data_IF_627148043142
#
_entry.id   IF_627148043142
#
_cell.length_a   1.000
_cell.length_b   1.000
_cell.length_c   1.000
_cell.angle_alpha   90.00
_cell.angle_beta   90.00
_cell.angle_gamma   90.00
#
_symmetry.space_group_name_H-M   'P 1'
#
loop_
_entity.id
_entity.type
_entity.pdbx_description
1 polymer ?
#
# COMPACT_ATOMS: atom_id res chain seq x y z
N UNK A 1 -27.34 4.72 56.29
CA UNK A 1 -28.02 5.13 55.20
C UNK A 1 -27.03 5.71 54.28
N UNK A 2 -25.78 6.38 54.62
CA UNK A 2 -24.88 6.90 53.68
C UNK A 2 -23.90 5.50 52.96
N UNK A 3 -24.09 4.55 53.06
CA UNK A 3 -22.96 3.67 52.96
C UNK A 3 -23.53 3.27 51.01
N UNK A 4 -25.34 3.10 51.12
CA UNK A 4 -25.48 2.66 50.09
C UNK A 4 -25.57 3.59 48.93
N UNK A 5 -25.64 5.27 49.09
CA UNK A 5 -25.45 5.98 48.32
C UNK A 5 -23.73 5.87 47.56
N UNK A 6 -23.04 6.00 47.80
CA UNK A 6 -21.50 6.01 47.42
C UNK A 6 -21.43 4.63 47.07
N UNK A 7 -21.82 3.53 46.88
CA UNK A 7 -21.59 2.31 46.35
C UNK A 7 -22.56 2.69 44.89
N UNK A 8 -23.70 3.19 45.02
CA UNK A 8 -23.83 3.60 43.99
C UNK A 8 -23.27 4.60 42.72
N UNK A 9 -22.78 5.15 43.26
CA UNK A 9 -22.19 6.48 42.63
C UNK A 9 -21.00 5.67 42.06
N UNK A 10 -20.03 4.63 43.20
CA UNK A 10 -18.86 4.20 42.45
C UNK A 10 -19.11 3.29 41.31
N UNK A 11 -20.08 2.47 41.59
CA UNK A 11 -20.74 1.68 40.28
C UNK A 11 -21.47 2.45 39.04
N UNK A 12 -21.90 3.37 39.12
CA UNK A 12 -22.07 4.33 37.67
C UNK A 12 -20.44 5.23 37.21
N UNK A 13 -19.58 5.16 37.81
CA UNK A 13 -18.53 5.95 37.51
C UNK A 13 -17.79 4.23 36.61
N UNK A 14 -17.39 3.41 37.54
CA UNK A 14 -17.19 2.01 36.53
C UNK A 14 -17.59 1.74 35.31
N UNK A 15 -18.86 2.54 35.17
CA UNK A 15 -19.63 1.69 34.35
C UNK A 15 -19.15 2.70 33.05
N UNK A 16 -19.35 4.16 33.99
CA UNK A 16 -18.62 5.37 32.52
C UNK A 16 -17.32 5.17 32.10
N UNK A 17 -16.58 4.89 32.72
CA UNK A 17 -15.11 4.56 32.95
C UNK A 17 -14.83 3.00 31.58
N UNK A 18 -15.72 1.87 31.94
CA UNK A 18 -15.71 0.96 31.20
C UNK A 18 -16.00 1.25 30.07
N UNK A 19 -17.59 1.71 29.53
CA UNK A 19 -17.72 2.42 28.49
C UNK A 19 -17.06 3.30 27.47
N UNK A 20 -16.24 3.99 28.43
CA UNK A 20 -15.27 4.84 27.28
C UNK A 20 -13.87 3.83 26.93
N UNK A 21 -13.61 3.33 27.95
CA UNK A 21 -12.48 2.71 27.46
C UNK A 21 -12.91 1.42 26.22
N UNK A 22 -14.19 0.89 26.18
CA UNK A 22 -14.51 -0.20 25.54
C UNK A 22 -14.92 0.93 23.84
N UNK A 23 -15.70 2.09 24.39
CA UNK A 23 -15.25 3.26 23.32
C UNK A 23 -14.14 3.32 22.17
N UNK A 24 -13.11 3.85 23.20
CA UNK A 24 -11.78 3.62 22.72
C UNK A 24 -11.09 2.67 22.03
N UNK A 25 -11.29 1.48 23.14
CA UNK A 25 -10.97 0.23 21.91
C UNK A 25 -11.60 -0.39 20.48
N UNK A 26 -12.80 -0.03 20.89
CA UNK A 26 -13.74 0.11 19.64
C UNK A 26 -13.43 1.05 18.64
N UNK A 27 -13.28 1.83 18.35
CA UNK A 27 -12.41 3.04 17.74
C UNK A 27 -11.12 2.32 17.36
N UNK A 28 -10.45 2.28 18.09
CA UNK A 28 -9.06 1.36 17.76
C UNK A 28 -8.72 0.01 16.98
N UNK A 29 -9.71 -0.71 17.74
CA UNK A 29 -9.95 -1.93 16.80
C UNK A 29 -10.64 -1.71 15.07
N UNK A 30 -11.53 -1.26 15.07
CA UNK A 30 -12.36 -0.67 13.81
C UNK A 30 -11.40 -0.33 12.99
N UNK A 31 -10.71 0.53 13.48
CA UNK A 31 -9.71 1.72 12.40
C UNK A 31 -8.56 0.67 11.96
N UNK A 32 -8.24 -0.11 13.06
CA UNK A 32 -7.15 -1.14 12.77
C UNK A 32 -7.44 -1.85 11.38
N UNK A 33 -8.49 -2.71 11.99
CA UNK A 33 -9.24 -3.70 10.30
C UNK A 33 -9.57 -2.91 9.22
N UNK A 34 -9.74 -1.90 9.18
CA UNK A 34 -10.57 -1.31 8.15
C UNK A 34 -8.98 -0.57 7.39
N UNK A 35 -8.12 -0.16 8.03
CA UNK A 35 -6.78 -0.19 7.52
C UNK A 35 -6.31 -1.24 6.47
N UNK A 36 -6.16 -2.76 7.46
CA UNK A 36 -5.62 -3.71 6.96
C UNK A 36 -6.33 -4.16 5.31
N UNK A 37 -7.71 -4.06 5.65
CA UNK A 37 -8.80 -4.03 4.34
C UNK A 37 -8.45 -2.85 3.44
N UNK A 38 -8.41 -1.99 4.03
CA UNK A 38 -8.10 -0.77 2.82
C UNK A 38 -6.56 -0.98 2.10
N UNK A 39 -5.36 -1.36 2.86
CA UNK A 39 -4.04 -1.94 1.95
C UNK A 39 -3.84 -2.49 1.35
N UNK A 40 -4.99 -3.86 1.46
CA UNK A 40 -5.04 -5.31 0.85
C UNK A 40 -5.41 -4.84 -0.69
N UNK A 41 -6.93 -4.18 -0.85
CA UNK A 41 -7.96 -3.62 -1.68
C UNK A 41 -7.15 -3.47 -3.13
N UNK A 42 -6.28 -2.61 -2.99
CA UNK A 42 -5.60 -2.15 -4.37
C UNK A 42 -5.09 -3.25 -5.07
N UNK A 43 -4.37 -4.05 -4.75
CA UNK A 43 -3.81 -5.10 -4.98
C UNK A 43 -4.67 -5.78 -5.74
N UNK A 44 -5.68 -6.65 -4.70
CA UNK A 44 -6.57 -7.67 -4.98
C UNK A 44 -7.21 -7.02 -6.39
N UNK A 45 -7.38 -5.61 -6.45
CA UNK A 45 -8.31 -5.92 -7.61
C UNK A 45 -7.04 -4.96 -8.92
N UNK A 46 -5.82 -4.63 -8.64
CA UNK A 46 -4.87 -4.60 -9.58
C UNK A 46 -4.82 -6.22 -10.19
N UNK A 47 -4.66 -6.97 -9.57
CA UNK A 47 -4.60 -8.66 -9.92
C UNK A 47 -5.74 -9.04 -10.89
N UNK A 48 -7.33 -8.88 -9.97
CA UNK A 48 -8.11 -9.34 -10.69
C UNK A 48 -8.51 -8.80 -12.07
N UNK A 49 -7.97 -7.13 -12.01
CA UNK A 49 -8.00 -6.46 -13.43
C UNK A 49 -6.79 -7.04 -14.61
N UNK A 50 -5.80 -7.82 -13.98
CA UNK A 50 -4.78 -8.29 -15.60
C UNK A 50 -5.50 -9.70 -15.34
N UNK A 51 -6.10 -10.73 -14.67
CA UNK A 51 -6.56 -11.69 -14.94
C UNK A 51 -7.89 -11.09 -16.21
N UNK A 52 -9.11 -10.51 -15.85
CA UNK A 52 -10.04 -10.14 -16.52
C UNK A 52 -9.31 -9.74 -18.05
N UNK A 53 -8.48 -8.88 -18.37
CA UNK A 53 -7.86 -8.18 -19.15
C UNK A 53 -7.07 -9.60 -19.81
N UNK A 54 -6.50 -10.44 -19.49
CA UNK A 54 -6.00 -11.67 -20.17
C UNK A 54 -6.71 -12.67 -20.49
N UNK A 55 -8.08 -12.77 -20.25
CA UNK A 55 -9.49 -13.17 -20.53
C UNK A 55 -10.03 -12.55 -21.59
N UNK A 56 -9.50 -11.45 -22.23
CA UNK A 56 -10.42 -10.75 -23.06
C UNK A 56 -11.49 -10.10 -22.59
N UNK A 57 -11.49 -9.99 -21.25
CA UNK A 57 -12.96 -9.10 -20.56
C UNK A 57 -12.50 -7.79 -20.14
N UNK A 58 -12.77 -7.23 -21.38
CA UNK A 58 -12.15 -5.75 -21.26
C UNK A 58 -13.11 -5.03 -19.67
N UNK A 59 -14.21 -5.11 -20.01
CA UNK A 59 -15.06 -4.15 -19.18
C UNK A 59 -14.93 -4.52 -17.45
N UNK A 60 -15.19 -5.85 -17.62
CA UNK A 60 -14.53 -6.15 -16.43
C UNK A 60 -13.29 -5.93 -15.43
N UNK A 61 -12.25 -5.94 -16.61
CA UNK A 61 -10.61 -5.35 -16.01
C UNK A 61 -10.66 -3.84 -15.97
N UNK A 62 -11.49 -3.11 -16.76
CA UNK A 62 -11.64 -1.99 -16.23
C UNK A 62 -11.90 -1.75 -15.52
N UNK A 63 -13.29 -1.83 -14.59
CA UNK A 63 -14.59 -1.87 -13.53
C UNK A 63 -13.26 -2.48 -12.49
N UNK A 64 -12.51 -3.20 -12.42
CA UNK A 64 -11.12 -3.73 -11.35
C UNK A 64 -10.31 -2.45 -11.24
N UNK A 65 -9.95 -2.30 -12.14
CA UNK A 65 -8.90 -0.99 -12.11
C UNK A 65 -9.68 0.13 -11.44
N UNK A 66 -10.57 0.53 -11.93
CA UNK A 66 -11.64 1.75 -11.34
C UNK A 66 -11.67 1.35 -9.40
N UNK A 67 -11.73 -0.20 -9.25
CA UNK A 67 -12.43 -0.03 -8.06
C UNK A 67 -10.99 -0.19 -6.73
N UNK A 68 -9.45 -0.62 -7.71
CA UNK A 68 -8.45 -0.33 -7.11
C UNK A 68 -8.26 1.07 -7.01
N UNK A 69 -8.37 1.92 -8.05
CA UNK A 69 -8.26 3.50 -7.72
C UNK A 69 -9.27 4.02 -6.48
N UNK A 70 -10.05 3.60 -6.12
CA UNK A 70 -11.42 4.23 -5.40
C UNK A 70 -10.53 3.12 -3.99
N UNK A 71 -10.41 2.43 -3.89
CA UNK A 71 -9.54 1.96 -2.52
C UNK A 71 -8.18 2.88 -2.48
N UNK A 72 -7.24 3.24 -3.35
CA UNK A 72 -5.70 3.95 -3.36
C UNK A 72 -6.60 5.66 -2.41
N UNK A 73 -7.96 6.26 -3.14
CA UNK A 73 -8.65 7.01 -2.40
C UNK A 73 -9.53 7.01 -1.18
N UNK A 74 -9.58 6.12 -1.07
CA UNK A 74 -10.21 5.56 0.49
C UNK A 74 -8.80 5.72 1.51
N UNK A 75 -7.39 5.49 0.92
CA UNK A 75 -6.41 5.30 1.70
C UNK A 75 -5.74 6.74 1.77
N UNK A 76 -5.74 7.76 0.38
CA UNK A 76 -5.57 9.34 0.60
C UNK A 76 -6.11 9.60 1.67
N UNK A 77 -7.77 9.85 2.12
CA UNK A 77 -8.39 10.23 2.92
C UNK A 77 -7.99 9.93 4.68
N UNK A 78 -7.31 8.88 4.60
CA UNK A 78 -7.02 8.53 5.73
C UNK A 78 -5.59 8.65 5.91
N UNK A 79 -4.27 9.36 5.25
CA UNK A 79 -2.92 9.14 4.95
C UNK A 79 -2.38 10.68 5.52
N UNK A 80 -1.43 10.55 5.54
CA UNK A 80 -0.99 12.24 5.86
C UNK A 80 -0.32 12.58 4.57
N UNK A 81 -0.02 14.52 4.47
CA UNK A 81 0.09 15.03 3.29
C UNK A 81 1.40 14.70 2.57
N UNK A 82 2.34 13.91 3.29
CA UNK A 82 3.59 13.48 2.92
C UNK A 82 3.41 12.37 2.26
N UNK A 83 2.65 11.18 2.93
CA UNK A 83 1.76 9.86 1.88
C UNK A 83 1.06 10.21 0.77
N UNK A 84 0.49 11.45 0.86
CA UNK A 84 -0.65 11.19 -0.29
C UNK A 84 -0.18 11.28 -1.71
N UNK A 85 1.21 12.06 -1.46
CA UNK A 85 1.63 12.65 -2.64
C UNK A 85 2.10 11.26 -3.86
N UNK A 86 2.37 10.16 -2.85
CA UNK A 86 2.32 8.65 -3.07
C UNK A 86 1.26 7.93 -3.76
N UNK A 87 0.29 8.31 -2.71
CA UNK A 87 -0.95 7.80 -3.08
C UNK A 87 -1.87 8.41 -4.42
N UNK A 88 -1.74 9.36 -4.41
CA UNK A 88 -1.94 10.57 -5.92
C UNK A 88 -1.08 10.17 -7.35
N UNK A 89 0.27 10.02 -6.95
CA UNK A 89 0.76 9.58 -8.08
C UNK A 89 0.24 7.65 -8.67
N UNK A 90 -0.17 6.74 -7.49
CA UNK A 90 -0.50 5.61 -7.72
C UNK A 90 -1.90 5.81 -8.39
N UNK A 91 -2.87 6.87 -8.09
CA UNK A 91 -3.97 7.06 -8.40
C UNK A 91 -4.20 7.59 -9.61
N UNK A 92 -3.32 8.13 -10.09
CA UNK A 92 -2.71 8.62 -11.65
C UNK A 92 -2.25 7.60 -12.73
N UNK A 93 -1.24 6.59 -11.99
CA UNK A 93 -1.15 5.84 -13.37
C UNK A 93 -1.66 4.23 -13.31
N UNK A 94 -2.63 4.05 -12.25
CA UNK A 94 -4.23 3.49 -12.18
C UNK A 94 -5.22 3.74 -12.99
N UNK A 95 -5.10 5.20 -13.05
CA UNK A 95 -6.13 6.04 -13.88
C UNK A 95 -5.74 5.76 -15.80
N UNK A 96 -4.29 5.82 -15.70
CA UNK A 96 -3.42 5.89 -16.94
C UNK A 96 -3.58 4.40 -17.31
N UNK A 97 -3.56 3.65 -16.54
CA UNK A 97 -4.08 2.00 -17.46
C UNK A 97 -5.19 1.36 -17.46
N UNK A 98 -5.82 2.06 -16.77
CA UNK A 98 -7.82 2.08 -16.80
C UNK A 98 -7.98 2.87 -18.45
N UNK A 99 -7.55 3.70 -18.95
CA UNK A 99 -7.48 4.37 -20.37
C UNK A 99 -6.97 3.53 -21.24
N UNK A 100 -5.54 2.64 -20.77
CA UNK A 100 -5.08 2.41 -22.00
C UNK A 100 -5.53 0.63 -21.80
N UNK A 101 -5.82 0.20 -21.23
CA UNK A 101 -6.63 -0.84 -21.38
C UNK A 101 -7.60 -1.39 -22.52
N UNK A 102 -8.43 0.15 -22.14
CA UNK A 102 -9.38 0.68 -22.76
C UNK A 102 -9.46 0.42 -24.41
N UNK A 103 -8.09 0.93 -24.73
CA UNK A 103 -7.78 0.94 -26.04
C UNK A 103 -7.78 -0.17 -26.85
N UNK A 104 -8.58 -0.22 -27.95
CA UNK A 104 -8.48 -1.66 -28.71
C UNK A 104 -6.77 -1.73 -29.75
N UNK A 105 -6.01 -0.80 -29.49
CA UNK A 105 -4.89 -1.14 -30.35
C UNK A 105 -4.23 -0.80 -29.12
N UNK A 106 -3.78 -1.21 -28.01
CA UNK A 106 -2.67 -1.24 -27.41
C UNK A 106 -1.30 -1.99 -27.76
N UNK A 107 -0.24 -1.92 -27.78
CA UNK A 107 1.34 -2.87 -27.61
C UNK A 107 1.14 -3.68 -26.38
N UNK A 108 1.36 -4.82 -26.29
CA UNK A 108 1.96 -5.22 -25.29
C UNK A 108 3.51 -5.14 -24.40
N UNK A 109 4.09 -4.00 -25.18
CA UNK A 109 5.01 -3.54 -24.63
C UNK A 109 4.37 -2.41 -23.67
N UNK A 110 4.02 -1.48 -24.24
CA UNK A 110 2.97 -0.16 -23.60
C UNK A 110 2.30 -0.36 -22.72
N UNK A 111 1.33 -1.63 -22.85
CA UNK A 111 0.84 -2.80 -21.20
C UNK A 111 1.31 -2.90 -20.69
N UNK A 112 2.72 -3.89 -20.70
CA UNK A 112 3.56 -4.56 -19.31
C UNK A 112 4.26 -3.42 -18.86
N UNK A 113 4.84 -2.18 -19.74
CA UNK A 113 5.17 -0.96 -19.18
C UNK A 113 4.38 -0.04 -18.19
N UNK A 114 2.97 0.08 -18.79
CA UNK A 114 2.02 0.82 -17.67
C UNK A 114 1.73 -0.41 -16.77
N UNK A 115 1.30 -1.33 -16.27
CA UNK A 115 1.17 -2.73 -15.20
C UNK A 115 2.80 -2.43 -14.43
N UNK A 116 3.44 -2.33 -15.30
CA UNK A 116 4.72 -2.33 -14.44
C UNK A 116 5.10 -0.76 -13.41
N UNK A 117 4.85 0.29 -13.87
CA UNK A 117 4.82 1.52 -13.76
C UNK A 117 3.43 1.44 -12.14
N UNK A 118 2.23 1.17 -13.12
CA UNK A 118 1.36 0.72 -11.79
C UNK A 118 1.36 -0.04 -10.14
N UNK A 119 1.81 -0.86 -10.88
CA UNK A 119 2.38 -1.97 -9.45
C UNK A 119 3.26 -0.90 -8.52
N UNK A 120 4.25 -0.76 -8.99
CA UNK A 120 5.30 0.04 -8.35
C UNK A 120 5.36 1.39 -7.72
N UNK A 121 4.29 1.97 -8.63
CA UNK A 121 3.70 2.98 -7.55
C UNK A 121 2.48 2.89 -6.39
N UNK A 122 1.62 2.07 -6.60
CA UNK A 122 1.04 1.22 -5.85
C UNK A 122 2.27 0.52 -4.15
N UNK A 123 3.37 -0.06 -4.86
CA UNK A 123 3.78 -0.96 -4.20
C UNK A 123 4.45 0.48 -2.90
N UNK A 124 4.90 1.52 -3.83
CA UNK A 124 5.64 2.94 -3.27
C UNK A 124 4.77 3.46 -2.07
N UNK A 125 3.41 3.79 -2.77
CA UNK A 125 2.69 4.25 -1.21
C UNK A 125 2.53 3.09 -0.26
N UNK A 126 2.53 1.85 -0.28
CA UNK A 126 2.24 1.36 0.73
C UNK A 126 3.61 0.90 1.56
N UNK A 127 4.70 1.25 1.10
CA UNK A 127 5.69 1.76 1.74
C UNK A 127 5.94 2.73 2.89
N UNK A 128 5.50 3.88 1.90
CA UNK A 128 5.51 5.42 2.84
C UNK A 128 4.50 4.95 3.75
N UNK A 129 3.45 4.25 3.71
CA UNK A 129 2.68 4.07 5.00
C UNK A 129 2.71 3.28 5.78
N UNK A 130 3.65 2.38 5.45
CA UNK A 130 4.04 1.76 6.58
C UNK A 130 5.24 2.38 6.87
N UNK A 131 5.89 2.77 6.96
CA UNK A 131 7.24 3.57 7.58
C UNK A 131 6.30 4.77 8.84
N UNK A 132 5.14 5.31 8.44
CA UNK A 132 4.79 6.48 9.14
C UNK A 132 3.87 5.46 9.85
N UNK A 133 3.45 4.15 9.70
CA UNK A 133 2.71 3.73 10.49
C UNK A 133 3.78 2.63 12.21
N UNK A 134 4.90 2.81 11.36
CA UNK A 134 6.27 2.27 12.44
C UNK A 134 6.27 3.20 13.33
N UNK A 135 6.60 4.95 12.77
CA UNK A 135 6.62 6.14 13.56
C UNK A 135 6.22 6.15 14.50
N UNK A 136 4.71 5.79 14.40
CA UNK A 136 3.25 5.86 14.96
C UNK A 136 3.45 5.06 16.67
N UNK A 137 4.33 3.47 16.06
CA UNK A 137 4.66 2.78 17.28
C UNK A 137 3.64 1.13 17.27
N UNK A 138 3.00 1.45 15.54
CA UNK A 138 2.25 0.29 15.36
C UNK A 138 3.10 -0.94 14.75
N UNK A 139 3.85 -1.66 15.13
CA UNK A 139 4.62 -3.06 15.00
C UNK A 139 4.50 -4.15 14.02
N UNK A 140 2.87 -4.36 13.83
CA UNK A 140 2.24 -5.76 13.17
C UNK A 140 2.31 -5.28 11.96
N UNK A 141 1.03 -4.29 11.84
CA UNK A 141 0.55 -3.82 10.79
C UNK A 141 1.96 -3.42 9.35
N UNK A 142 2.39 -2.18 10.02
CA UNK A 142 3.67 -2.14 9.09
C UNK A 142 4.51 -3.13 8.10
N UNK A 143 4.63 -4.11 9.19
CA UNK A 143 5.06 -5.88 8.63
C UNK A 143 4.22 -5.94 7.62
N UNK A 144 3.24 -6.12 7.62
CA UNK A 144 1.83 -6.54 6.70
C UNK A 144 2.13 -5.69 4.83
N UNK A 145 2.18 -4.55 5.74
CA UNK A 145 2.23 -3.25 4.45
C UNK A 145 3.99 -3.84 4.01
N UNK A 146 4.94 -4.17 4.30
CA UNK A 146 6.33 -4.83 3.48
C UNK A 146 6.12 -5.76 2.90
N UNK A 147 5.54 -6.38 3.59
CA UNK A 147 5.25 -8.15 3.03
C UNK A 147 5.21 -7.86 1.56
N UNK A 148 3.65 -6.93 2.04
CA UNK A 148 2.85 -6.58 0.27
C UNK A 148 3.59 -5.69 -0.70
N UNK A 149 4.42 -5.30 0.14
CA UNK A 149 5.60 -4.33 -1.07
C UNK A 149 6.28 -5.64 -1.73
N UNK A 150 7.07 -6.27 -0.79
CA UNK A 150 7.83 -7.65 -1.54
C UNK A 150 6.90 -8.08 -2.26
N UNK A 151 5.51 -8.37 -2.45
CA UNK A 151 4.94 -9.26 -3.59
C UNK A 151 4.92 -8.44 -4.51
N UNK A 152 4.31 -7.34 -4.63
CA UNK A 152 4.23 -6.24 -5.34
C UNK A 152 5.13 -5.94 -6.13
N UNK A 153 6.58 -5.82 -5.52
CA UNK A 153 7.67 -5.64 -6.23
C UNK A 153 8.17 -7.20 -7.06
N UNK A 154 7.98 -8.11 -6.91
CA UNK A 154 8.25 -9.52 -7.37
C UNK A 154 7.14 -9.70 -8.57
N UNK A 155 6.24 -8.96 -8.42
CA UNK A 155 5.43 -9.13 -9.29
C UNK A 155 5.42 -8.00 -10.29
N UNK A 156 6.16 -6.91 -10.52
CA UNK A 156 6.46 -5.62 -11.55
C UNK A 156 7.76 -6.53 -12.46
N UNK A 157 8.68 -7.06 -11.75
CA UNK A 157 9.28 -7.70 -12.36
C UNK A 157 9.15 -8.95 -13.71
N UNK A 158 8.15 -9.02 -13.88
CA UNK A 158 7.12 -10.10 -14.53
C UNK A 158 7.17 -8.51 -15.92
N UNK A 159 7.06 -8.28 -15.79
CA UNK A 159 6.51 -7.09 -16.52
C UNK A 159 7.87 -6.31 -17.39
N UNK A 160 8.68 -6.86 -16.93
CA UNK A 160 9.80 -6.28 -17.93
C UNK A 160 10.81 -7.36 -18.65
N UNK A 161 10.58 -7.03 -19.99
CA UNK A 161 10.77 -7.86 -20.77
C UNK A 161 12.74 -8.29 -20.88
N UNK A 162 13.05 -7.37 -20.74
CA UNK A 162 14.69 -7.23 -20.84
C UNK A 162 15.32 -7.22 -20.01
N UNK A 163 15.88 -8.84 -19.63
CA UNK A 163 16.73 -9.88 -18.39
C UNK A 163 17.93 -9.05 -18.33
N UNK A 164 18.31 -7.75 -18.96
CA UNK A 164 19.47 -7.17 -18.97
C UNK A 164 19.30 -5.89 -18.64
N UNK A 165 18.27 -5.21 -18.63
CA UNK A 165 17.80 -3.96 -18.32
C UNK A 165 18.33 -3.52 -16.90
N UNK A 166 18.49 -2.06 -17.28
CA UNK A 166 18.78 -1.29 -15.74
C UNK A 166 17.55 -1.69 -15.01
N UNK A 167 16.31 -1.44 -15.19
CA UNK A 167 15.55 -1.50 -14.41
C UNK A 167 15.11 -2.70 -13.90
N UNK A 168 15.63 -3.63 -14.49
CA UNK A 168 15.19 -5.41 -13.17
C UNK A 168 16.15 -5.15 -12.81
N UNK A 169 17.70 -4.81 -12.87
CA UNK A 169 18.99 -4.95 -11.65
C UNK A 169 18.28 -3.76 -10.76
N UNK A 170 18.00 -3.02 -10.96
CA UNK A 170 17.73 -2.09 -9.93
C UNK A 170 16.28 -2.36 -8.80
N UNK A 171 15.35 -2.78 -9.61
CA UNK A 171 14.21 -3.51 -9.14
C UNK A 171 14.18 -4.74 -8.36
N UNK A 172 15.21 -5.60 -8.70
CA UNK A 172 15.90 -6.22 -7.69
C UNK A 172 16.80 -6.17 -6.71
N UNK A 173 17.52 -5.55 -6.69
CA UNK A 173 18.10 -4.50 -5.89
C UNK A 173 17.26 -3.85 -4.61
N UNK A 174 16.32 -3.00 -5.12
CA UNK A 174 15.20 -2.91 -4.06
C UNK A 174 14.65 -4.04 -3.08
N UNK A 175 13.77 -5.06 -3.99
CA UNK A 175 13.63 -6.07 -3.35
C UNK A 175 14.45 -6.49 -2.35
N UNK A 176 15.65 -6.79 -2.74
CA UNK A 176 16.61 -7.63 -1.39
C UNK A 176 16.96 -6.62 -0.81
N UNK A 177 16.67 -5.24 -0.29
CA UNK A 177 16.62 -4.14 0.11
C UNK A 177 15.48 -4.29 1.52
N UNK A 178 14.33 -3.98 0.78
CA UNK A 178 13.14 -4.34 1.15
C UNK A 178 12.34 -5.68 2.23
N UNK A 179 13.23 -6.53 1.44
CA UNK A 179 13.46 -8.00 2.35
C UNK A 179 14.40 -7.60 3.57
N UNK A 180 15.58 -7.11 3.20
CA UNK A 180 16.83 -6.76 4.39
C UNK A 180 15.72 -6.34 5.79
N UNK A 181 15.41 -4.81 5.46
CA UNK A 181 14.45 -4.17 6.21
C UNK A 181 13.54 -5.13 7.09
N UNK A 182 12.64 -6.09 6.07
CA UNK A 182 11.96 -7.01 6.88
C UNK A 182 12.81 -7.83 8.04
N UNK A 183 13.71 -8.40 7.57
CA UNK A 183 14.11 -9.13 8.27
C UNK A 183 14.72 -8.14 9.90
N UNK A 184 15.53 -7.54 9.35
CA UNK A 184 16.18 -6.17 10.76
C UNK A 184 14.27 -6.10 11.76
N UNK A 185 13.73 -5.80 11.33
CA UNK A 185 12.57 -5.37 12.06
C UNK A 185 11.99 -6.65 12.73
N UNK A 186 11.89 -7.89 12.18
CA UNK A 186 11.46 -8.96 12.66
C UNK A 186 12.54 -9.35 13.92
N UNK A 187 13.37 -9.73 13.79
CA UNK A 187 14.70 -9.78 14.45
C UNK A 187 14.87 -8.75 15.93
N UNK A 188 14.52 -7.89 15.56
CA UNK A 188 14.71 -6.68 16.07
C UNK A 188 13.88 -5.57 17.18
N UNK A 189 12.70 -5.67 16.42
CA UNK A 189 11.66 -4.94 16.84
C UNK A 189 11.91 -3.44 16.85
N UNK A 190 12.43 -3.15 15.64
CA UNK A 190 13.30 -1.63 15.40
C UNK A 190 13.10 -1.75 14.00
N UNK A 191 12.95 -0.23 13.44
CA UNK A 191 12.91 0.61 12.04
C UNK A 191 14.59 0.83 12.22
N UNK A 192 14.98 1.03 11.43
CA UNK A 192 16.75 1.97 10.94
C UNK A 192 15.76 2.86 10.14
N UNK A 193 15.74 4.04 10.11
CA UNK A 193 15.43 5.06 9.58
C UNK A 193 16.07 5.24 8.20
N UNK A 194 18.29 5.25 8.95
CA UNK A 194 18.42 5.33 7.87
C UNK A 194 18.24 4.25 6.25
N UNK A 195 18.22 3.19 6.79
CA UNK A 195 18.19 2.35 5.97
C UNK A 195 16.39 2.19 4.78
N UNK A 196 15.89 2.73 6.10
CA UNK A 196 14.60 2.74 5.32
C UNK A 196 14.49 3.90 4.22
N UNK A 197 15.17 5.23 4.42
CA UNK A 197 14.69 6.47 3.64
C UNK A 197 15.96 5.93 2.29
N UNK A 198 16.76 5.27 2.50
CA UNK A 198 17.73 4.71 1.47
C UNK A 198 16.50 3.51 0.70
N UNK A 199 15.95 3.02 0.93
CA UNK A 199 15.57 1.93 -0.14
C UNK A 199 14.10 3.16 -0.22
N UNK A 200 13.47 3.98 0.23
CA UNK A 200 12.14 4.94 -0.55
C UNK A 200 12.97 5.89 -1.46
N UNK A 201 14.32 6.03 -0.95
CA UNK A 201 15.48 7.11 -2.03
C UNK A 201 15.45 6.18 -3.59
N UNK A 202 15.75 5.39 -3.66
CA UNK A 202 16.31 3.83 -4.70
C UNK A 202 14.50 3.73 -5.04
N UNK A 203 13.41 3.68 -4.88
CA UNK A 203 12.60 3.61 -5.46
C UNK A 203 11.86 4.85 -6.16
N UNK A 204 11.76 6.15 -5.24
CA UNK A 204 11.98 7.26 -6.47
C UNK A 204 12.65 7.32 -7.65
N UNK A 205 14.16 7.26 -7.44
CA UNK A 205 14.94 7.22 -8.30
C UNK A 205 14.72 6.02 -9.54
N UNK A 206 13.88 4.81 -8.65
CA UNK A 206 13.18 4.15 -10.33
C UNK A 206 11.82 4.27 -10.97
N UNK A 207 10.86 5.32 -10.21
CA UNK A 207 10.63 5.94 -11.05
C UNK A 207 10.47 6.93 -11.97
N UNK A 208 11.80 7.57 -11.62
CA UNK A 208 11.69 8.98 -11.81
C UNK A 208 12.66 8.61 -13.45
N UNK A 209 13.57 7.72 -13.02
CA UNK A 209 14.59 7.66 -14.23
C UNK A 209 13.74 6.78 -15.43
N UNK A 210 12.30 5.75 -15.06
CA UNK A 210 11.73 5.12 -15.68
C UNK A 210 10.54 6.01 -16.65
N UNK A 211 10.20 7.49 -16.39
CA UNK A 211 9.82 8.34 -16.83
C UNK A 211 10.63 9.35 -18.23
N UNK A 212 11.81 9.13 -17.70
CA UNK A 212 12.87 10.09 -18.79
C UNK A 212 13.38 9.08 -19.58
N UNK A 213 12.96 7.26 -20.23
CA UNK A 213 13.67 7.19 -21.48
C UNK A 213 12.55 6.65 -22.41
N UNK A 214 11.64 6.76 -21.99
CA UNK A 214 10.45 6.46 -22.76
C UNK A 214 9.54 7.71 -23.13
N UNK A 215 9.75 9.58 -23.08
CA UNK A 215 9.60 10.35 -23.96
C UNK A 215 10.59 11.02 -24.54
#
# INVERSE_FOLDING_TARGET
MMKNNTIAIWSIVLICVSMFLLSQFSKTYYKSNLSEWLSTAPIFFLSKAQLEFNRHHIYDATEMLQKATHAMQSIERYSTPDANSYVDKSIFELQKLTVLISQENISETELNQAYFRCINSVAYAELRISEKEFLEGQYLKPLGLMNTVLILLNKSITYIKDENSAYLLKEKSIIKHVHHLIDQIEKTGKLDAVDYEKVNQEIRDLLDSFELEYY
#
